data_IF_001529837178
#
_entry.id   IF_001529837178
#
_cell.length_a   1.000
_cell.length_b   1.000
_cell.length_c   1.000
_cell.angle_alpha   90.00
_cell.angle_beta   90.00
_cell.angle_gamma   90.00
#
_symmetry.space_group_name_H-M   'P 1'
#
loop_
_entity.id
_entity.type
_entity.pdbx_description
1 polymer ?
#
# COMPACT_ATOMS: atom_id res chain seq x y z
N UNK A 1 -27.52 -10.84 38.72
CA UNK A 1 -28.27 -9.85 40.24
C UNK A 1 -26.55 -9.40 39.50
N UNK A 2 -26.33 -7.81 39.18
CA UNK A 2 -26.97 -6.53 39.44
C UNK A 2 -26.51 -5.90 37.94
N UNK A 3 -27.34 -5.17 37.16
CA UNK A 3 -27.14 -4.42 36.11
C UNK A 3 -26.93 -2.93 36.78
N UNK A 4 -25.42 -2.37 36.30
CA UNK A 4 -25.30 -1.32 36.05
C UNK A 4 -25.28 -0.34 34.60
N UNK A 5 -26.20 0.01 34.62
CA UNK A 5 -26.67 1.17 33.51
C UNK A 5 -26.10 2.73 34.20
N UNK A 6 -25.22 3.21 33.47
CA UNK A 6 -24.39 5.10 33.78
C UNK A 6 -25.29 5.72 32.70
N UNK A 7 -26.27 6.02 32.65
CA UNK A 7 -27.48 7.38 32.05
C UNK A 7 -26.39 8.58 31.70
N UNK A 8 -25.99 8.81 30.76
CA UNK A 8 -25.52 10.58 30.93
C UNK A 8 -26.29 11.75 30.73
N UNK A 9 -26.99 12.03 31.30
CA UNK A 9 -27.77 13.35 31.09
C UNK A 9 -27.24 14.59 30.26
N UNK A 10 -27.24 15.38 29.45
CA UNK A 10 -27.44 16.34 28.41
C UNK A 10 -28.30 17.35 29.08
N UNK A 11 -27.39 18.05 29.66
CA UNK A 11 -27.89 19.44 30.22
C UNK A 11 -28.11 20.57 28.78
N UNK A 12 -29.30 21.14 28.33
CA UNK A 12 -29.80 22.19 27.20
C UNK A 12 -29.77 23.41 28.34
N UNK A 13 -28.30 24.25 28.12
CA UNK A 13 -29.49 25.50 28.82
C UNK A 13 -29.20 26.61 27.64
N UNK A 14 -30.66 26.62 27.68
CA UNK A 14 -31.36 27.77 26.82
C UNK A 14 -30.71 29.56 27.31
N UNK A 15 -30.57 30.29 26.57
CA UNK A 15 -30.22 31.87 27.06
C UNK A 15 -31.15 32.86 26.36
N UNK A 16 -32.51 33.26 27.23
CA UNK A 16 -32.86 34.26 26.30
C UNK A 16 -32.48 35.43 26.53
N UNK A 17 -32.25 36.00 25.32
CA UNK A 17 -32.18 37.55 25.06
C UNK A 17 -32.77 38.64 24.88
N UNK A 18 -33.01 39.45 24.94
CA UNK A 18 -34.16 40.17 24.75
C UNK A 18 -33.93 41.24 23.71
N UNK A 19 -34.77 42.11 23.18
CA UNK A 19 -34.44 42.88 21.74
C UNK A 19 -34.63 43.94 21.97
N UNK A 20 -34.11 45.10 22.00
CA UNK A 20 -34.57 46.41 21.65
C UNK A 20 -33.88 47.18 20.39
N UNK A 21 -35.00 47.49 19.54
CA UNK A 21 -35.20 48.27 18.22
C UNK A 21 -34.37 49.62 18.75
N UNK A 22 -33.52 49.62 17.67
CA UNK A 22 -32.95 51.05 17.31
C UNK A 22 -32.65 51.08 15.90
N UNK A 23 -33.52 52.55 15.69
CA UNK A 23 -33.89 52.52 13.72
C UNK A 23 -32.30 53.61 13.47
N UNK A 24 -32.34 53.15 12.44
CA UNK A 24 -31.21 54.32 10.77
C UNK A 24 -29.87 54.09 10.85
N UNK A 25 -28.96 54.01 9.55
CA UNK A 25 -28.23 54.19 9.26
C UNK A 25 -27.70 53.23 8.12
N UNK A 26 -27.85 54.15 6.87
CA UNK A 26 -27.30 53.33 5.67
C UNK A 26 -25.74 53.46 5.82
N UNK A 27 -24.99 52.43 5.26
CA UNK A 27 -23.89 52.51 4.78
C UNK A 27 -23.49 50.79 3.94
N UNK A 28 -23.59 50.69 3.09
CA UNK A 28 -22.94 49.35 2.25
C UNK A 28 -21.49 49.46 2.96
N UNK A 29 -20.94 48.72 3.27
CA UNK A 29 -20.09 47.73 3.62
C UNK A 29 -20.13 46.04 3.43
N UNK A 30 -19.10 45.80 2.37
CA UNK A 30 -18.56 44.47 2.04
C UNK A 30 -18.41 43.55 3.10
N UNK A 31 -19.32 42.43 2.70
CA UNK A 31 -19.07 41.05 3.12
C UNK A 31 -18.03 40.27 2.90
N UNK A 32 -17.35 40.90 3.64
CA UNK A 32 -15.45 39.90 3.57
C UNK A 32 -16.04 38.58 3.87
N UNK A 33 -15.77 37.83 3.14
CA UNK A 33 -16.45 36.85 2.69
C UNK A 33 -15.15 36.06 3.49
N UNK A 34 -14.72 36.00 4.77
CA UNK A 34 -13.68 34.94 5.18
C UNK A 34 -13.44 33.79 4.92
N UNK A 35 -12.43 34.21 3.72
CA UNK A 35 -12.33 32.33 3.94
C UNK A 35 -11.42 32.07 4.39
N UNK A 36 -11.17 31.12 5.39
CA UNK A 36 -11.05 30.34 6.14
C UNK A 36 -9.69 29.73 5.49
N UNK A 37 -8.79 30.31 5.03
CA UNK A 37 -7.12 29.47 3.95
C UNK A 37 -7.19 28.91 5.52
N UNK A 38 -6.98 27.72 5.83
CA UNK A 38 -6.43 26.76 6.51
C UNK A 38 -4.95 26.77 6.37
N UNK A 39 -3.78 27.34 7.22
CA UNK A 39 -2.88 27.13 7.11
C UNK A 39 -2.43 25.71 6.80
N UNK A 40 -1.85 25.33 5.72
CA UNK A 40 -1.25 24.33 5.50
C UNK A 40 0.33 24.30 6.32
N UNK A 41 -0.28 22.97 7.27
CA UNK A 41 1.55 23.11 8.23
C UNK A 41 2.48 23.03 7.30
N UNK A 42 3.31 23.39 7.36
CA UNK A 42 4.88 23.26 6.79
C UNK A 42 5.63 22.01 7.10
N UNK A 43 5.30 21.64 8.17
CA UNK A 43 5.52 20.56 8.75
C UNK A 43 4.94 19.09 8.40
N UNK A 44 5.75 18.21 7.39
CA UNK A 44 5.29 17.26 6.63
C UNK A 44 4.41 15.88 7.94
N UNK A 45 3.56 15.52 7.66
CA UNK A 45 2.29 14.63 8.17
C UNK A 45 2.46 13.48 7.59
N UNK A 46 2.11 12.06 7.91
CA UNK A 46 1.50 10.81 7.42
C UNK A 46 0.58 10.61 8.55
N UNK A 47 -0.81 10.08 7.75
CA UNK A 47 -2.02 9.10 8.70
C UNK A 47 -2.30 7.77 7.60
N UNK A 48 -2.21 7.06 8.20
CA UNK A 48 -3.14 6.05 7.61
C UNK A 48 -4.24 5.78 7.84
N UNK A 49 -4.87 6.51 7.11
CA UNK A 49 -6.59 6.66 7.04
C UNK A 49 -7.21 5.30 6.82
N UNK A 50 -6.49 4.05 6.05
CA UNK A 50 -7.48 2.69 5.97
C UNK A 50 -6.51 1.68 5.81
N UNK A 51 -6.27 0.62 6.11
CA UNK A 51 -7.45 -0.13 6.79
C UNK A 51 -7.11 0.51 8.42
N UNK A 52 -8.48 0.06 8.96
CA UNK A 52 -8.27 0.63 10.63
C UNK A 52 -7.28 -0.68 11.72
N UNK A 53 -6.33 0.07 12.56
CA UNK A 53 -5.71 -0.93 13.25
C UNK A 53 -6.36 -1.97 13.63
N UNK A 54 -5.72 -3.41 13.45
CA UNK A 54 -6.73 -4.86 14.18
C UNK A 54 -7.85 -4.95 13.44
N UNK A 55 -7.55 -4.30 11.80
CA UNK A 55 -8.49 -5.15 10.50
C UNK A 55 -7.89 -6.77 9.85
N UNK A 56 -8.52 -7.61 10.13
CA UNK A 56 -8.12 -8.76 9.47
C UNK A 56 -8.25 -9.08 7.85
N UNK A 57 -7.37 -8.95 7.35
CA UNK A 57 -6.94 -8.91 5.72
C UNK A 57 -7.25 -10.00 5.28
N UNK A 58 -8.69 -10.60 4.28
CA UNK A 58 -8.48 -11.67 3.44
C UNK A 58 -7.54 -11.98 2.23
N UNK A 59 -6.64 -12.92 2.66
CA UNK A 59 -5.25 -12.85 1.55
C UNK A 59 -4.11 -11.84 1.99
N UNK A 60 -2.78 -11.79 1.02
CA UNK A 60 -1.46 -11.40 1.74
C UNK A 60 -1.42 -9.91 1.31
N UNK A 61 -2.50 -9.45 0.61
CA UNK A 61 -2.14 -8.02 0.11
C UNK A 61 -3.01 -7.09 1.14
N UNK A 62 -2.17 -5.89 1.77
CA UNK A 62 -3.04 -4.88 2.49
C UNK A 62 -2.55 -3.47 1.58
N UNK A 63 -3.67 -3.10 1.02
CA UNK A 63 -3.61 -1.32 0.18
C UNK A 63 -4.37 -0.24 1.63
N UNK A 64 -2.96 0.49 1.52
CA UNK A 64 -3.19 1.98 2.97
C UNK A 64 -3.60 2.79 1.87
N UNK A 65 -4.29 3.24 2.54
CA UNK A 65 -5.08 4.57 2.02
C UNK A 65 -4.11 5.86 3.04
N UNK A 66 -3.04 6.99 2.48
CA UNK A 66 -2.81 7.62 3.03
C UNK A 66 -3.03 8.88 3.63
N UNK A 67 -3.19 9.82 4.14
CA UNK A 67 -2.86 11.38 4.64
C UNK A 67 -1.99 12.00 4.63
N UNK A 68 -1.38 12.82 3.61
CA UNK A 68 -0.15 13.26 3.68
C UNK A 68 -0.27 14.69 3.27
N UNK A 69 0.57 15.33 4.21
CA UNK A 69 0.13 16.79 4.27
C UNK A 69 1.55 17.15 4.63
N UNK A 70 2.20 18.72 4.03
CA UNK A 70 3.33 19.25 4.39
C UNK A 70 4.31 18.82 3.45
N UNK A 71 4.25 17.87 2.29
CA UNK A 71 5.42 16.88 1.28
C UNK A 71 4.19 16.94 0.14
N UNK A 72 5.11 17.28 -1.07
CA UNK A 72 4.81 16.73 -2.09
C UNK A 72 5.31 15.05 -3.13
N UNK A 73 4.58 14.34 -2.88
CA UNK A 73 5.25 13.03 -3.23
C UNK A 73 5.50 12.61 -4.41
N UNK A 74 6.73 12.15 -4.51
CA UNK A 74 7.41 11.76 -6.07
C UNK A 74 8.16 10.74 -5.76
N UNK A 75 8.76 10.20 -7.03
CA UNK A 75 9.77 9.41 -6.81
C UNK A 75 11.18 9.54 -6.44
N UNK A 76 11.71 8.73 -5.75
CA UNK A 76 13.22 9.51 -5.44
C UNK A 76 14.20 10.03 -6.36
N UNK A 77 14.12 11.63 -6.14
CA UNK A 77 15.21 12.90 -7.10
C UNK A 77 16.33 13.06 -6.92
N UNK A 78 17.03 13.13 -5.32
CA UNK A 78 17.75 13.28 -5.08
C UNK A 78 17.67 14.74 -4.22
N UNK A 79 16.18 14.84 -4.36
CA UNK A 79 15.82 16.55 -3.49
C UNK A 79 15.73 16.24 -2.20
N UNK A 80 16.75 17.30 -0.88
CA UNK A 80 16.58 16.98 0.29
C UNK A 80 16.28 18.36 0.89
N UNK A 81 15.33 19.13 0.18
CA UNK A 81 14.99 20.67 0.76
C UNK A 81 13.91 20.10 1.84
N UNK A 82 13.22 18.68 1.66
CA UNK A 82 12.06 18.64 2.53
C UNK A 82 10.85 19.02 2.20
N UNK A 83 10.94 19.63 0.51
CA UNK A 83 9.74 20.35 0.24
C UNK A 83 9.09 18.62 -0.95
N UNK A 84 9.69 17.92 -1.20
CA UNK A 84 9.14 16.73 -2.44
C UNK A 84 9.98 15.53 -1.17
N UNK A 85 9.11 14.10 -1.57
CA UNK A 85 9.96 12.89 -1.00
C UNK A 85 9.12 11.97 -1.15
N UNK A 86 8.59 10.65 -0.62
CA UNK A 86 8.29 9.64 -1.23
C UNK A 86 8.21 9.18 0.40
N UNK A 87 6.95 7.99 -0.07
CA UNK A 87 6.64 6.69 1.08
C UNK A 87 7.08 5.66 1.59
N UNK A 88 7.87 5.54 2.81
CA UNK A 88 8.40 3.94 3.28
C UNK A 88 7.80 3.35 4.05
N UNK A 89 6.87 1.97 4.13
CA UNK A 89 6.49 1.46 5.10
C UNK A 89 7.50 0.20 5.65
N UNK A 90 8.16 0.05 6.53
CA UNK A 90 8.18 -0.99 7.83
C UNK A 90 7.24 -1.80 7.92
N UNK A 91 7.76 -3.25 7.69
CA UNK A 91 6.93 -4.32 8.06
C UNK A 91 7.87 -4.96 8.92
N UNK A 92 7.00 -5.32 10.22
CA UNK A 92 7.52 -5.64 11.45
C UNK A 92 8.88 -5.41 11.47
N UNK A 93 9.59 -3.89 11.43
CA UNK A 93 10.69 -3.16 11.56
C UNK A 93 10.26 -1.98 12.10
N UNK A 94 11.33 -1.87 12.97
CA UNK A 94 11.36 -0.46 13.55
C UNK A 94 12.09 0.51 12.82
N UNK A 95 11.49 2.03 12.48
CA UNK A 95 11.89 2.66 11.66
C UNK A 95 13.29 3.55 11.89
N UNK A 96 14.14 3.99 11.22
CA UNK A 96 15.13 4.64 11.46
C UNK A 96 15.30 5.64 12.10
N UNK A 97 15.95 6.42 12.57
CA UNK A 97 16.02 7.28 13.24
C UNK A 97 15.41 8.73 11.71
N UNK A 98 15.37 10.01 12.59
CA UNK A 98 15.01 10.69 11.46
C UNK A 98 16.43 11.28 11.26
N UNK A 99 16.54 11.56 9.96
CA UNK A 99 17.70 12.35 9.11
C UNK A 99 18.70 10.92 9.09
N UNK A 100 18.07 9.54 9.25
CA UNK A 100 19.04 8.25 9.19
C UNK A 100 18.81 7.98 7.79
N UNK A 101 19.70 7.34 6.95
CA UNK A 101 19.14 6.41 5.94
C UNK A 101 18.19 5.43 5.83
N UNK A 102 17.12 5.46 4.79
CA UNK A 102 16.25 4.46 5.18
C UNK A 102 16.76 3.19 3.76
N UNK A 103 17.04 2.23 4.28
CA UNK A 103 17.65 1.12 3.63
C UNK A 103 16.62 0.15 3.06
N UNK A 104 17.26 -0.19 1.87
CA UNK A 104 16.61 -0.85 1.05
C UNK A 104 16.72 -2.17 1.24
N UNK A 105 15.61 -2.87 1.98
CA UNK A 105 15.29 -4.23 2.69
C UNK A 105 14.38 -4.94 2.36
N UNK A 106 14.20 -6.14 2.80
CA UNK A 106 13.33 -6.95 3.02
C UNK A 106 12.34 -6.30 4.48
N UNK A 107 10.47 -6.42 4.04
CA UNK A 107 10.02 -5.69 4.58
C UNK A 107 10.28 -3.96 4.90
N UNK A 108 11.40 -3.47 4.05
CA UNK A 108 11.33 -1.82 3.73
C UNK A 108 10.50 -1.63 2.47
N UNK A 109 9.80 -0.85 1.89
CA UNK A 109 8.69 -0.56 0.97
C UNK A 109 8.85 0.79 0.57
N UNK A 110 9.37 1.00 -0.71
CA UNK A 110 9.61 2.68 -1.25
C UNK A 110 8.64 2.78 -1.93
N UNK A 111 7.57 3.54 -1.91
CA UNK A 111 6.56 3.91 -2.88
C UNK A 111 6.52 5.37 -2.90
N UNK A 112 6.08 5.72 -4.38
CA UNK A 112 5.49 7.45 -4.64
C UNK A 112 3.87 7.25 -4.78
N UNK A 113 3.55 5.74 -4.88
CA UNK A 113 1.91 5.46 -5.05
C UNK A 113 1.10 5.77 -3.70
N UNK A 114 -0.10 6.23 -3.81
CA UNK A 114 -1.25 6.30 -2.96
C UNK A 114 -2.25 6.47 -3.56
N UNK A 115 -2.96 5.46 -3.21
CA UNK A 115 -2.70 4.43 -2.06
C UNK A 115 -1.47 3.34 -2.39
N UNK A 116 -0.96 2.96 -1.16
CA UNK A 116 0.47 2.57 -1.05
C UNK A 116 -0.56 0.51 -0.89
N UNK A 117 0.54 -0.15 -1.55
CA UNK A 117 -0.33 -1.55 -2.09
C UNK A 117 1.21 -2.62 -1.29
N UNK A 118 1.07 -3.06 -0.50
CA UNK A 118 1.85 -3.75 0.28
C UNK A 118 1.38 -5.25 -0.07
N UNK A 119 2.35 -6.19 -0.73
CA UNK A 119 1.99 -7.75 -1.52
C UNK A 119 2.90 -8.44 -0.22
N UNK A 120 2.58 -9.55 -0.82
CA UNK A 120 3.45 -10.19 -0.54
C UNK A 120 3.66 -11.14 1.33
N UNK A 121 2.91 -10.67 2.27
CA UNK A 121 2.38 -10.87 3.74
C UNK A 121 2.04 -11.93 3.95
N UNK A 122 2.92 -12.41 5.17
CA UNK A 122 3.30 -13.69 5.65
C UNK A 122 1.48 -13.85 6.24
N UNK A 123 1.40 -15.24 6.63
CA UNK A 123 -0.25 -15.39 7.20
C UNK A 123 0.31 -15.18 8.94
N UNK A 124 -0.24 -14.15 9.22
CA UNK A 124 -0.30 -13.98 11.28
C UNK A 124 -0.72 -12.10 10.96
N UNK A 125 -0.17 -11.77 12.23
CA UNK A 125 -0.09 -10.36 12.74
C UNK A 125 0.89 -9.66 12.40
N UNK A 126 0.72 -8.52 11.87
CA UNK A 126 1.58 -7.38 11.10
C UNK A 126 1.98 -6.13 11.75
N UNK A 127 2.67 -5.42 12.19
CA UNK A 127 2.82 -4.20 12.46
C UNK A 127 3.45 -3.44 11.02
N UNK A 128 2.65 -2.24 10.94
CA UNK A 128 3.00 -1.72 9.67
C UNK A 128 3.18 0.10 9.81
N UNK A 129 4.40 0.36 10.02
CA UNK A 129 4.55 1.77 10.14
C UNK A 129 5.29 2.56 8.94
N UNK A 130 4.52 3.86 8.58
CA UNK A 130 4.87 4.32 7.60
C UNK A 130 5.68 5.55 8.00
N UNK A 131 6.74 5.43 7.27
CA UNK A 131 6.94 7.16 7.05
C UNK A 131 7.65 8.10 5.87
N UNK A 132 7.75 9.09 5.95
CA UNK A 132 8.02 9.98 4.93
C UNK A 132 10.12 10.10 4.62
N UNK A 133 10.35 9.58 3.49
CA UNK A 133 11.89 10.47 3.29
C UNK A 133 12.15 11.42 1.97
N UNK A 134 13.21 11.85 1.85
CA UNK A 134 13.94 12.58 0.79
C UNK A 134 13.64 11.94 -0.20
N UNK A 135 14.33 12.65 -1.56
CA UNK A 135 14.47 12.08 -2.47
C UNK A 135 15.94 11.35 -2.65
N UNK A 136 16.52 11.72 -1.31
CA UNK A 136 18.05 10.81 -1.09
C UNK A 136 17.54 9.87 -0.29
N UNK A 137 16.80 9.24 0.22
CA UNK A 137 15.92 8.06 1.29
C UNK A 137 16.51 8.37 2.66
N UNK A 138 16.60 9.68 3.00
CA UNK A 138 16.84 9.99 4.46
C UNK A 138 15.45 10.55 4.94
N UNK A 139 15.31 9.66 6.26
CA UNK A 139 13.55 9.93 6.85
C UNK A 139 13.69 11.36 7.35
N UNK A 140 12.49 12.06 6.74
CA UNK A 140 11.69 13.06 6.91
C UNK A 140 11.56 13.06 8.54
N UNK A 141 11.83 14.39 9.17
CA UNK A 141 11.08 14.12 10.79
C UNK A 141 10.76 13.29 11.17
N UNK A 142 9.51 13.85 12.16
CA UNK A 142 8.75 12.52 13.14
C UNK A 142 7.41 12.25 12.70
N UNK A 143 7.25 12.43 11.11
CA UNK A 143 6.19 12.01 10.74
C UNK A 143 6.42 10.65 10.91
N UNK A 144 4.99 10.01 11.43
CA UNK A 144 5.01 8.29 10.74
C UNK A 144 3.73 8.26 11.63
N UNK A 145 2.92 7.45 10.99
CA UNK A 145 1.91 6.51 11.79
C UNK A 145 2.22 4.95 11.36
N UNK A 146 1.73 4.09 12.62
CA UNK A 146 1.90 2.70 12.68
C UNK A 146 0.04 2.41 12.75
N UNK A 147 -0.36 0.62 11.85
CA UNK A 147 -1.40 -0.31 12.18
C UNK A 147 -0.56 -1.57 12.78
N UNK A 148 -2.14 -2.38 13.45
CA UNK A 148 -1.22 -3.61 13.29
C UNK A 148 -2.80 -4.19 12.58
N UNK A 149 -2.31 -4.92 11.50
CA UNK A 149 -3.12 -6.00 10.65
C UNK A 149 -2.89 -7.48 11.03
N UNK A 150 -4.07 -8.22 10.93
CA UNK A 150 -3.92 -9.33 10.45
C UNK A 150 -4.30 -10.16 9.16
N UNK A 151 -3.43 -10.88 8.88
CA UNK A 151 -3.33 -11.87 7.28
C UNK A 151 -4.32 -12.82 7.55
N UNK A 152 -4.85 -13.57 7.33
CA UNK A 152 -6.11 -14.49 7.26
C UNK A 152 -6.86 -14.68 5.62
N UNK A 153 -5.82 -16.05 5.09
CA UNK A 153 -6.39 -16.55 3.95
C UNK A 153 -5.18 -17.13 2.99
N UNK A 154 -5.47 -17.80 1.96
CA UNK A 154 -4.32 -17.84 1.03
C UNK A 154 -3.09 -16.58 0.95
N UNK A 155 -1.94 -17.14 0.79
CA UNK A 155 -0.62 -16.64 0.06
C UNK A 155 0.20 -17.41 -0.49
N UNK A 156 0.82 -16.35 -0.92
CA UNK A 156 2.27 -16.58 -2.37
C UNK A 156 2.92 -15.80 -1.86
N UNK A 157 4.08 -16.43 -1.49
CA UNK A 157 5.77 -15.69 -1.33
C UNK A 157 6.21 -16.10 -2.57
N UNK A 158 6.91 -15.12 -2.94
CA UNK A 158 7.57 -15.34 -4.57
C UNK A 158 9.18 -14.80 -4.37
N UNK A 159 10.57 -15.97 -4.33
CA UNK A 159 11.61 -15.65 -4.18
C UNK A 159 12.53 -15.56 -5.32
N UNK A 160 13.55 -14.63 -5.67
CA UNK A 160 14.52 -14.35 -6.59
C UNK A 160 15.62 -14.18 -6.20
N UNK A 161 16.63 -14.10 -6.92
CA UNK A 161 18.23 -13.79 -7.07
C UNK A 161 17.99 -11.98 -6.86
N UNK A 162 18.76 -11.34 -6.25
CA UNK A 162 18.43 -9.89 -6.41
C UNK A 162 18.95 -9.29 -7.79
N UNK A 163 20.37 -10.22 -8.01
CA UNK A 163 20.90 -9.91 -9.25
C UNK A 163 21.08 -10.98 -10.23
N UNK A 164 21.51 -10.97 -11.44
CA UNK A 164 21.58 -12.07 -12.39
C UNK A 164 22.37 -11.33 -13.52
N UNK A 165 23.21 -12.71 -14.20
CA UNK A 165 24.22 -11.82 -15.44
C UNK A 165 23.33 -12.00 -16.43
N UNK A 166 23.93 -10.77 -17.63
CA UNK A 166 22.84 -11.09 -18.96
C UNK A 166 23.12 -12.27 -19.41
N UNK A 167 21.90 -12.31 -20.18
CA UNK A 167 21.55 -13.69 -21.03
C UNK A 167 21.63 -15.07 -19.79
N UNK A 168 21.65 -14.85 -18.86
CA UNK A 168 20.55 -15.69 -18.04
C UNK A 168 19.71 -15.73 -17.57
N UNK A 169 18.52 -16.84 -17.50
CA UNK A 169 17.19 -16.80 -16.90
C UNK A 169 17.36 -16.36 -15.63
N UNK A 170 15.95 -15.19 -15.23
CA UNK A 170 15.98 -15.16 -14.31
C UNK A 170 14.82 -16.00 -13.86
N UNK A 171 15.36 -16.64 -12.59
CA UNK A 171 14.32 -17.74 -12.08
C UNK A 171 13.75 -17.43 -10.98
N UNK A 172 12.24 -17.50 -10.99
CA UNK A 172 11.51 -17.40 -9.56
C UNK A 172 10.80 -18.29 -9.21
N UNK A 173 11.39 -18.94 -7.91
CA UNK A 173 10.46 -19.59 -7.31
C UNK A 173 9.17 -19.67 -6.22
N UNK A 174 8.40 -20.43 -6.16
CA UNK A 174 6.81 -19.88 -5.49
C UNK A 174 6.55 -20.47 -4.28
N UNK A 175 6.09 -20.33 -3.10
CA UNK A 175 5.31 -20.77 -2.35
C UNK A 175 3.89 -20.68 -1.94
N UNK A 176 3.36 -21.08 -2.04
CA UNK A 176 1.98 -20.43 -2.11
C UNK A 176 0.92 -21.71 -0.94
N UNK A 177 0.62 -21.05 0.04
CA UNK A 177 -0.39 -21.38 0.83
C UNK A 177 -1.86 -21.33 0.84
N UNK A 178 -2.96 -22.42 1.05
CA UNK A 178 -4.14 -21.97 1.02
C UNK A 178 -4.70 -22.39 -0.12
N UNK A 179 -4.08 -22.45 -1.38
CA UNK A 179 -4.68 -22.51 -2.39
C UNK A 179 -4.06 -23.91 -3.23
N UNK A 180 -4.79 -24.60 -3.72
CA UNK A 180 -4.02 -26.09 -4.18
C UNK A 180 -3.67 -25.28 -5.93
N UNK A 181 -2.49 -25.58 -6.54
CA UNK A 181 -1.93 -25.02 -7.74
C UNK A 181 -1.78 -26.52 -8.76
N UNK A 182 -2.89 -26.27 -9.62
CA UNK A 182 -3.41 -26.99 -10.71
C UNK A 182 -3.05 -26.22 -12.22
N UNK A 183 -2.85 -26.87 -13.22
CA UNK A 183 -3.29 -26.48 -14.60
C UNK A 183 -4.81 -25.84 -14.57
N UNK A 184 -4.87 -24.43 -15.34
CA UNK A 184 -6.49 -23.87 -15.69
C UNK A 184 -7.32 -25.21 -15.74
N UNK A 185 -8.55 -25.41 -14.77
CA UNK A 185 -9.30 -26.18 -14.47
C UNK A 185 -10.77 -25.75 -15.16
N UNK A 186 -10.51 -24.30 -14.90
CA UNK A 186 -12.63 -24.13 -14.76
C UNK A 186 -13.08 -23.88 -13.26
N UNK A 187 -12.24 -24.41 -12.38
CA UNK A 187 -12.52 -23.40 -11.22
C UNK A 187 -12.71 -23.01 -10.35
N UNK A 188 -13.93 -21.89 -10.28
CA UNK A 188 -13.46 -20.84 -9.50
C UNK A 188 -14.23 -20.76 -8.41
N UNK A 189 -13.95 -21.41 -7.84
CA UNK A 189 -13.97 -21.44 -6.10
C UNK A 189 -12.94 -21.25 -5.23
N UNK A 190 -11.13 -20.59 -5.62
CA UNK A 190 -10.64 -20.69 -5.55
C UNK A 190 -9.91 -21.75 -4.30
N UNK A 191 -10.22 -22.58 -4.60
CA UNK A 191 -9.44 -24.11 -4.14
C UNK A 191 -8.77 -24.19 -4.81
N UNK A 192 -8.62 -24.23 -5.85
CA UNK A 192 -7.38 -24.47 -7.01
C UNK A 192 -7.01 -23.35 -8.09
N UNK A 193 -6.13 -23.01 -8.47
CA UNK A 193 -5.69 -21.88 -8.96
C UNK A 193 -3.73 -22.08 -9.72
N UNK A 194 -3.85 -21.24 -10.40
CA UNK A 194 -2.58 -21.48 -11.02
C UNK A 194 -1.97 -19.62 -11.07
N UNK A 195 -0.62 -19.74 -11.34
CA UNK A 195 0.67 -18.79 -11.16
C UNK A 195 0.62 -17.96 -12.39
N UNK A 196 0.58 -16.76 -12.41
CA UNK A 196 1.40 -15.95 -13.57
C UNK A 196 1.75 -14.88 -13.21
N UNK A 197 2.57 -14.89 -13.92
CA UNK A 197 4.30 -13.78 -13.50
C UNK A 197 3.84 -12.53 -14.30
N UNK A 198 3.84 -11.20 -14.01
CA UNK A 198 3.58 -10.42 -15.17
C UNK A 198 5.20 -9.66 -15.36
N UNK A 199 5.47 -9.54 -15.87
CA UNK A 199 7.43 -9.08 -15.96
C UNK A 199 7.21 -7.43 -16.68
N UNK A 200 7.53 -6.75 -16.02
CA UNK A 200 7.20 -4.80 -15.91
C UNK A 200 6.29 -3.96 -16.35
N UNK A 201 5.05 -5.06 -15.61
CA UNK A 201 3.57 -4.92 -15.68
C UNK A 201 3.35 -4.45 -14.43
N UNK A 202 1.93 -3.39 -14.65
CA UNK A 202 1.48 -2.84 -13.21
C UNK A 202 0.76 -4.32 -12.79
N UNK A 203 0.40 -4.37 -10.74
CA UNK A 203 0.13 -5.24 -10.19
C UNK A 203 -1.47 -5.42 -11.30
N UNK A 204 -2.22 -6.34 -11.50
CA UNK A 204 -3.33 -6.29 -11.71
C UNK A 204 -4.54 -6.42 -10.50
N UNK A 205 -5.65 -6.22 -10.50
CA UNK A 205 -6.39 -5.89 -9.70
C UNK A 205 -7.29 -7.28 -9.43
N UNK A 206 -8.07 -7.57 -8.40
CA UNK A 206 -9.06 -8.38 -8.22
C UNK A 206 -9.92 -8.15 -8.98
N UNK A 207 -10.76 -9.90 -9.72
CA UNK A 207 -11.17 -9.95 -10.78
C UNK A 207 -10.81 -9.74 -12.11
N UNK A 208 -10.01 -9.18 -11.92
CA UNK A 208 -9.14 -8.74 -13.83
C UNK A 208 -9.30 -10.06 -14.40
N UNK A 209 -9.22 -10.07 -16.08
CA UNK A 209 -9.68 -11.35 -16.61
C UNK A 209 -7.48 -11.28 -17.20
N UNK A 210 -6.71 -12.63 -17.33
CA UNK A 210 -5.51 -12.48 -17.06
C UNK A 210 -5.54 -12.93 -18.40
N UNK A 211 -4.83 -11.70 -19.73
CA UNK A 211 -3.96 -11.93 -20.72
C UNK A 211 -2.97 -12.91 -21.42
N UNK A 212 -3.29 -13.86 -21.84
CA UNK A 212 -1.69 -14.77 -22.49
C UNK A 212 -0.82 -14.13 -23.46
N UNK A 213 -0.42 -12.87 -23.53
CA UNK A 213 0.06 -11.84 -24.74
C UNK A 213 1.63 -12.71 -25.33
N UNK A 214 1.60 -12.53 -26.56
CA UNK A 214 2.27 -13.86 -27.17
C UNK A 214 3.94 -13.28 -27.01
N UNK A 215 4.48 -11.95 -26.60
CA UNK A 215 5.33 -11.15 -25.90
C UNK A 215 5.85 -11.70 -24.40
N UNK A 216 5.07 -12.76 -23.68
CA UNK A 216 6.14 -13.39 -22.90
C UNK A 216 5.11 -11.97 -21.51
N UNK A 217 5.17 -11.21 -21.64
CA UNK A 217 4.91 -10.04 -20.94
C UNK A 217 3.82 -10.52 -19.71
N UNK A 218 3.50 -11.95 -20.23
CA UNK A 218 2.60 -12.55 -18.60
C UNK A 218 3.36 -13.86 -18.96
N UNK A 219 3.39 -14.66 -18.22
CA UNK A 219 3.87 -16.05 -17.59
C UNK A 219 2.98 -16.74 -17.03
N UNK A 220 2.48 -17.98 -17.56
CA UNK A 220 1.50 -18.74 -16.89
C UNK A 220 2.13 -19.84 -16.44
N UNK A 221 2.03 -20.83 -15.45
CA UNK A 221 2.62 -21.52 -14.64
C UNK A 221 1.58 -22.45 -13.48
N UNK A 222 1.50 -23.74 -13.42
CA UNK A 222 1.00 -24.45 -12.01
C UNK A 222 2.44 -25.03 -11.46
N UNK A 223 3.53 -24.97 -12.29
CA UNK A 223 5.02 -25.26 -11.74
C UNK A 223 4.84 -24.33 -10.32
N UNK A 224 6.14 -24.80 -9.46
CA UNK A 224 6.74 -24.02 -8.00
C UNK A 224 7.64 -23.05 -8.28
N UNK A 225 8.22 -23.01 -9.83
CA UNK A 225 8.85 -22.00 -9.74
C UNK A 225 8.49 -21.46 -11.53
N UNK A 226 9.06 -20.26 -12.23
CA UNK A 226 9.02 -20.01 -13.42
C UNK A 226 10.88 -19.76 -14.04
N UNK A 227 11.60 -19.71 -14.86
CA UNK A 227 12.30 -18.97 -15.42
C UNK A 227 12.31 -18.10 -17.14
N UNK A 228 12.63 -16.86 -16.86
CA UNK A 228 12.27 -16.00 -17.75
C UNK A 228 13.33 -15.43 -18.33
N UNK A 229 13.55 -15.93 -19.74
CA UNK A 229 14.97 -15.85 -20.45
C UNK A 229 14.81 -14.74 -21.11
N UNK A 230 15.96 -13.75 -21.77
CA UNK A 230 16.23 -12.98 -22.23
C UNK A 230 15.75 -11.65 -21.79
N UNK A 231 16.04 -11.46 -20.86
CA UNK A 231 15.45 -9.99 -20.19
C UNK A 231 16.37 -9.10 -20.10
N UNK A 232 16.56 -7.75 -20.94
CA UNK A 232 17.05 -6.64 -20.97
C UNK A 232 18.38 -6.51 -20.00
N UNK A 233 19.49 -5.82 -20.38
CA UNK A 233 20.29 -5.37 -18.61
C UNK A 233 19.47 -4.03 -18.02
N UNK A 234 19.59 -4.10 -16.62
CA UNK A 234 18.56 -3.35 -16.25
C UNK A 234 17.31 -3.62 -14.85
N UNK A 235 16.91 -3.20 -14.44
CA UNK A 235 15.89 -3.36 -13.48
C UNK A 235 14.42 -3.95 -13.76
N UNK A 236 14.47 -4.90 -13.29
CA UNK A 236 12.91 -5.77 -13.57
C UNK A 236 11.93 -6.01 -12.74
N UNK A 237 10.98 -6.15 -12.99
CA UNK A 237 9.81 -5.96 -11.61
C UNK A 237 9.10 -7.14 -12.21
N UNK A 238 8.53 -7.63 -11.28
CA UNK A 238 7.64 -9.19 -11.61
C UNK A 238 6.55 -9.13 -10.12
N UNK A 239 5.43 -9.08 -10.87
CA UNK A 239 4.41 -9.06 -9.96
C UNK A 239 3.45 -10.77 -10.17
N UNK A 240 3.50 -11.52 -9.04
CA UNK A 240 3.31 -13.02 -8.94
C UNK A 240 2.22 -13.14 -8.48
N UNK A 241 0.86 -13.56 -9.23
CA UNK A 241 -0.36 -13.43 -8.82
C UNK A 241 -0.95 -14.49 -8.73
N UNK A 242 -1.99 -15.03 -7.94
CA UNK A 242 -2.60 -16.61 -8.45
C UNK A 242 -3.98 -15.95 -9.17
N UNK A 243 -4.41 -16.51 -9.63
CA UNK A 243 -5.41 -16.85 -10.53
C UNK A 243 -6.48 -18.13 -10.26
N UNK A 244 -7.44 -17.89 -10.65
CA UNK A 244 -8.99 -18.93 -11.10
C UNK A 244 -8.18 -20.34 -11.94
N UNK A 245 -9.23 -20.85 -11.52
CA UNK A 245 -8.93 -21.97 -13.36
C UNK A 245 -9.50 -21.10 -14.24
N UNK A 246 -10.41 -20.15 -13.95
CA UNK A 246 -10.52 -19.49 -15.57
C UNK A 246 -9.78 -18.38 -15.71
N UNK A 247 -8.48 -18.10 -15.30
CA UNK A 247 -7.57 -16.94 -15.41
C UNK A 247 -8.03 -15.70 -15.01
N UNK A 248 -8.66 -15.62 -13.99
CA UNK A 248 -9.11 -14.11 -13.55
C UNK A 248 -8.54 -14.25 -11.97
N UNK A 249 -8.31 -12.94 -11.72
CA UNK A 249 -7.07 -12.44 -10.41
C UNK A 249 -7.72 -12.97 -9.45
N UNK A 250 -7.75 -13.83 -8.33
CA UNK A 250 -8.62 -14.22 -6.96
C UNK A 250 -9.06 -12.83 -6.20
N UNK A 251 -9.88 -12.65 -5.65
CA UNK A 251 -10.22 -12.00 -4.91
C UNK A 251 -10.86 -12.72 -3.04
N UNK A 252 -10.19 -12.42 -2.40
CA UNK A 252 -9.24 -10.85 -2.12
C UNK A 252 -8.14 -11.27 -3.23
N UNK A 253 -6.96 -10.64 -3.49
CA UNK A 253 -5.90 -10.70 -4.20
C UNK A 253 -4.93 -10.89 -3.06
N UNK A 254 -4.18 -11.90 -4.04
CA UNK A 254 -3.24 -12.96 -3.51
C UNK A 254 -1.97 -12.67 -4.45
N UNK A 255 -1.28 -12.21 -4.15
CA UNK A 255 0.22 -11.79 -4.84
C UNK A 255 1.31 -11.11 -4.02
N UNK A 256 2.28 -11.17 -4.64
CA UNK A 256 3.95 -10.75 -4.52
C UNK A 256 4.41 -10.43 -5.56
N UNK A 257 5.68 -9.62 -4.77
CA UNK A 257 6.33 -8.65 -6.06
C UNK A 257 8.08 -9.02 -5.39
N UNK A 258 8.71 -9.26 -6.48
CA UNK A 258 9.92 -9.45 -6.72
C UNK A 258 10.69 -8.43 -7.69
N UNK A 259 12.15 -7.88 -7.23
CA UNK A 259 12.54 -7.11 -8.32
C UNK A 259 13.52 -7.16 -8.52
N UNK A 260 14.42 -7.83 -9.49
CA UNK A 260 15.97 -8.33 -10.36
C UNK A 260 16.16 -7.26 -11.11
N UNK A 261 17.90 -7.27 -10.77
CA UNK A 261 18.40 -6.39 -11.49
C UNK A 261 19.75 -7.38 -12.70
N UNK A 262 19.58 -6.99 -13.67
CA UNK A 262 20.58 -8.28 -14.98
C UNK A 262 21.27 -7.53 -15.38
N UNK A 263 22.64 -7.65 -15.10
CA UNK A 263 23.69 -6.91 -15.71
C UNK A 263 25.08 -7.81 -15.46
#
# INVERSE_FOLDING_TARGET
MTRNRFTRLIAVLAALGLVTAGCAGDDAKDVDASTTTQARSDTPSVEIASPASGTTVKGNTVTLDLKIEGLTIVKADGDTSGKTGHIHAFIDKVPVATGAAIPKEAGVVHSADNPLVLTGLTKGEHEITVVLGDGAHNRIGNAQDSIKVTVDGPTLDATAPAVVAAGSPVRIDFKVDGVTIVKADGDTSGKTGHIHVFVDKPLPKPGDVIDKPADGSIVHTADAFVEIPNLAAGEHTFYVVLGDGNHVVLNPLVADKVTVTVQ
#
